data_IF_581837617576
#
_entry.id   IF_581837617576
#
_cell.length_a   1.000
_cell.length_b   1.000
_cell.length_c   1.000
_cell.angle_alpha   90.00
_cell.angle_beta   90.00
_cell.angle_gamma   90.00
#
_symmetry.space_group_name_H-M   'P 1'
#
loop_
_entity.id
_entity.type
_entity.pdbx_description
1 polymer ?
#
# COMPACT_ATOMS: atom_id res chain seq x y z
N UNK A 1 31.22 11.66 39.64
CA UNK A 1 31.11 11.55 38.42
C UNK A 1 30.59 10.28 37.93
N UNK A 2 30.73 8.99 38.37
CA UNK A 2 30.31 7.13 37.64
C UNK A 2 28.95 7.38 37.86
N UNK A 3 28.33 8.02 38.90
CA UNK A 3 27.29 7.58 39.13
C UNK A 3 25.90 9.10 38.14
N UNK A 4 26.67 10.13 37.65
CA UNK A 4 25.51 10.55 36.42
C UNK A 4 25.93 10.05 35.08
N UNK A 5 27.12 9.12 34.55
CA UNK A 5 27.02 8.53 34.01
C UNK A 5 26.36 7.46 33.37
N UNK A 6 26.10 6.53 35.08
CA UNK A 6 25.63 5.50 34.94
C UNK A 6 23.49 6.12 34.68
N UNK A 7 23.36 7.15 35.31
CA UNK A 7 22.00 7.68 35.14
C UNK A 7 21.68 8.29 33.55
N UNK A 8 22.80 8.58 32.94
CA UNK A 8 22.41 9.44 31.70
C UNK A 8 22.81 7.75 30.42
N UNK A 9 23.73 6.87 31.13
CA UNK A 9 23.35 5.18 30.53
C UNK A 9 21.70 4.97 30.63
N UNK A 10 20.79 5.20 31.72
CA UNK A 10 20.00 4.75 31.98
C UNK A 10 18.94 5.18 31.54
N UNK A 11 19.06 6.87 30.98
CA UNK A 11 17.86 7.50 30.70
C UNK A 11 17.89 7.01 28.39
N UNK A 12 18.98 6.60 28.07
CA UNK A 12 19.34 6.43 26.93
C UNK A 12 18.63 5.22 26.81
N UNK A 13 18.74 4.24 26.99
CA UNK A 13 17.86 2.75 26.76
C UNK A 13 16.25 3.26 26.58
N UNK A 14 15.71 4.04 27.47
CA UNK A 14 14.23 4.08 27.56
C UNK A 14 13.65 5.32 26.07
N UNK A 15 14.63 6.30 25.80
CA UNK A 15 14.58 6.36 24.48
C UNK A 15 14.52 5.54 23.16
N UNK A 16 14.70 4.39 22.88
CA UNK A 16 15.12 3.52 22.00
C UNK A 16 13.30 2.87 21.73
N UNK A 17 12.52 3.01 22.24
CA UNK A 17 11.29 2.63 22.15
C UNK A 17 10.20 2.86 21.74
N UNK A 18 10.41 4.19 20.62
CA UNK A 18 9.38 4.93 20.09
C UNK A 18 9.33 4.45 18.61
N UNK A 19 9.05 3.43 18.22
CA UNK A 19 9.00 2.92 16.48
C UNK A 19 7.87 3.29 15.96
N UNK A 20 7.94 4.92 15.18
CA UNK A 20 6.46 5.02 14.79
C UNK A 20 7.13 4.54 12.75
N UNK A 21 5.66 3.84 12.46
CA UNK A 21 5.32 3.59 11.28
C UNK A 21 5.25 4.93 10.60
N UNK A 22 6.09 5.00 9.25
CA UNK A 22 5.72 6.17 8.51
C UNK A 22 5.22 5.56 6.84
N UNK A 23 4.32 6.18 6.41
CA UNK A 23 3.81 6.29 4.79
C UNK A 23 4.60 6.71 3.23
N UNK A 24 5.12 5.68 3.04
CA UNK A 24 6.12 6.59 1.96
C UNK A 24 5.12 5.90 0.15
N UNK A 25 5.35 6.75 -0.71
CA UNK A 25 4.86 6.75 -2.23
C UNK A 25 4.44 5.16 -2.46
N UNK A 26 3.66 4.64 -3.07
CA UNK A 26 3.21 3.61 -3.88
C UNK A 26 3.09 2.25 -2.91
N UNK A 27 2.34 2.83 -1.88
CA UNK A 27 2.17 2.08 -0.51
C UNK A 27 3.44 1.12 0.42
N UNK A 28 4.78 1.77 0.06
CA UNK A 28 5.78 1.43 1.03
C UNK A 28 5.45 2.17 2.38
N UNK A 29 5.98 1.25 3.21
CA UNK A 29 5.88 1.11 4.78
C UNK A 29 6.99 1.44 5.47
N UNK A 30 7.79 2.16 5.96
CA UNK A 30 8.63 2.56 6.65
C UNK A 30 9.13 2.44 8.41
N UNK A 31 9.55 1.90 8.78
CA UNK A 31 10.17 2.49 10.02
C UNK A 31 11.78 3.28 10.56
N UNK A 32 11.29 4.56 11.02
CA UNK A 32 12.48 5.60 10.46
C UNK A 32 12.96 5.56 9.09
N UNK A 33 14.35 4.79 8.78
CA UNK A 33 15.22 4.78 7.55
C UNK A 33 14.95 3.45 6.52
N UNK A 34 14.33 2.55 7.51
CA UNK A 34 13.97 0.92 7.28
C UNK A 34 12.81 0.62 6.46
N UNK A 35 12.96 0.59 5.15
CA UNK A 35 12.21 0.29 4.73
C UNK A 35 11.50 -1.10 4.67
N UNK A 36 10.28 -1.66 5.12
CA UNK A 36 9.92 -3.02 5.84
C UNK A 36 8.82 -3.32 4.40
N UNK A 37 9.37 -4.59 4.48
CA UNK A 37 8.45 -5.72 3.65
C UNK A 37 6.65 -5.85 3.66
N UNK A 38 6.11 -6.34 2.65
CA UNK A 38 5.03 -6.48 3.33
C UNK A 38 4.34 -8.13 4.39
N UNK A 39 5.57 -8.43 4.37
CA UNK A 39 5.18 -9.70 5.92
C UNK A 39 5.77 -9.18 7.29
N UNK A 40 6.84 -8.09 6.82
CA UNK A 40 7.23 -7.49 7.97
C UNK A 40 6.08 -6.59 9.09
N UNK A 41 5.66 -5.30 7.66
CA UNK A 41 4.73 -4.27 7.86
C UNK A 41 3.50 -5.31 8.44
N UNK A 42 3.14 -6.64 7.87
CA UNK A 42 1.93 -7.70 8.76
C UNK A 42 2.44 -7.71 10.50
N UNK A 43 3.55 -8.30 10.44
CA UNK A 43 4.16 -8.59 11.79
C UNK A 43 3.83 -7.56 12.80
N UNK A 44 4.75 -6.77 12.12
CA UNK A 44 4.37 -5.43 13.16
C UNK A 44 3.15 -4.84 13.66
N UNK A 45 1.79 -5.23 12.45
CA UNK A 45 0.69 -4.80 12.59
C UNK A 45 -0.01 -5.86 13.49
N UNK A 46 0.33 -6.99 13.76
CA UNK A 46 -0.20 -8.54 14.38
C UNK A 46 -1.04 -8.19 16.07
N UNK A 47 -0.45 -7.46 16.21
CA UNK A 47 -1.06 -6.53 17.46
C UNK A 47 -2.08 -6.06 17.56
N UNK A 48 -2.46 -5.47 16.22
CA UNK A 48 -3.74 -4.80 16.25
C UNK A 48 -4.77 -5.06 14.92
N UNK A 49 -5.28 -5.98 15.21
CA UNK A 49 -6.69 -6.93 14.28
C UNK A 49 -7.04 -5.55 13.23
N UNK A 50 -7.10 -4.35 13.79
CA UNK A 50 -8.17 -3.69 13.08
C UNK A 50 -7.11 -2.97 11.57
N UNK A 51 -6.28 -2.59 12.34
CA UNK A 51 -5.11 -2.13 11.25
C UNK A 51 -4.56 -3.03 10.72
N UNK A 52 -4.36 -4.07 11.18
CA UNK A 52 -3.62 -5.45 9.98
C UNK A 52 -4.95 -5.37 8.96
N UNK A 53 -6.35 -5.79 9.26
CA UNK A 53 -7.43 -5.79 8.09
C UNK A 53 -7.28 -4.79 7.47
N UNK A 54 -7.05 -3.29 7.64
CA UNK A 54 -7.01 -2.18 7.38
C UNK A 54 -5.91 -2.39 6.36
N UNK A 55 -4.87 -3.07 7.05
CA UNK A 55 -3.18 -3.16 5.44
C UNK A 55 -4.05 -3.78 4.55
N UNK A 56 -4.41 -5.27 5.15
CA UNK A 56 -4.73 -6.16 4.04
C UNK A 56 -6.03 -5.55 3.26
N UNK A 57 -6.97 -4.85 3.45
CA UNK A 57 -8.03 -4.34 2.47
C UNK A 57 -6.99 -3.44 1.36
N UNK A 58 -6.29 -2.96 1.92
CA UNK A 58 -5.15 -1.67 1.38
C UNK A 58 -4.34 -2.47 0.64
N UNK A 59 -3.99 -3.48 1.03
CA UNK A 59 -2.54 -3.96 -0.27
C UNK A 59 -3.73 -5.28 -1.23
N UNK A 60 -4.79 -5.67 -1.46
CA UNK A 60 -5.74 -6.48 -1.99
C UNK A 60 -6.10 -5.41 -2.71
N UNK A 61 -6.33 -4.13 -2.59
CA UNK A 61 -7.16 -2.72 -3.49
C UNK A 61 -6.09 -2.82 -4.18
N UNK A 62 -4.67 -2.65 -3.83
CA UNK A 62 -3.51 -2.39 -4.84
C UNK A 62 -3.22 -3.18 -5.70
N UNK A 63 -3.00 -4.66 -5.41
CA UNK A 63 -3.58 -5.38 -6.55
C UNK A 63 -4.29 -5.75 -7.55
N UNK A 64 -5.80 -5.69 -7.14
CA UNK A 64 -6.48 -5.41 -7.84
C UNK A 64 -6.87 -4.51 -8.74
N UNK A 65 -6.67 -3.25 -8.15
CA UNK A 65 -6.87 -1.98 -9.08
C UNK A 65 -5.04 -2.50 -9.96
N UNK A 66 -4.30 -2.66 -9.92
CA UNK A 66 -3.21 -2.85 -10.83
C UNK A 66 -3.49 -3.96 -11.92
N UNK A 67 -4.04 -5.01 -11.68
CA UNK A 67 -4.48 -6.10 -12.49
C UNK A 67 -5.63 -5.50 -13.39
N UNK A 68 -6.61 -4.78 -13.01
CA UNK A 68 -7.72 -4.00 -13.62
C UNK A 68 -7.03 -2.89 -14.62
N UNK A 69 -6.05 -2.45 -14.05
CA UNK A 69 -5.28 -0.83 -14.93
C UNK A 69 -4.39 -1.79 -16.23
N UNK A 70 -3.64 -2.95 -15.79
CA UNK A 70 -2.81 -3.20 -16.89
C UNK A 70 -3.19 -4.30 -17.33
N UNK A 71 -4.40 -5.26 -17.04
CA UNK A 71 -4.83 -6.11 -17.63
C UNK A 71 -6.03 -5.27 -18.83
N UNK A 72 -6.63 -4.07 -18.49
CA UNK A 72 -7.30 -3.45 -19.16
C UNK A 72 -6.71 -2.88 -20.16
N UNK A 73 -4.99 -2.12 -20.13
CA UNK A 73 -4.56 -1.85 -20.71
C UNK A 73 -4.44 -2.79 -21.90
N UNK A 74 -3.67 -4.09 -21.27
CA UNK A 74 -3.22 -4.93 -22.47
C UNK A 74 -4.47 -5.48 -23.30
N UNK A 75 -5.58 -5.46 -22.61
CA UNK A 75 -6.40 -5.88 -23.86
C UNK A 75 -7.10 -5.08 -25.20
N UNK A 76 -6.45 -3.57 -24.57
CA UNK A 76 -6.95 -2.20 -25.59
C UNK A 76 -5.62 -2.53 -26.74
N UNK A 77 -4.72 -2.75 -25.67
CA UNK A 77 -3.51 -2.68 -27.50
C UNK A 77 -3.73 -3.63 -27.65
N UNK A 78 -3.63 -5.11 -27.56
CA UNK A 78 -4.07 -6.25 -28.13
C UNK A 78 -4.91 -6.01 -29.43
N UNK A 79 -6.03 -5.98 -28.83
CA UNK A 79 -7.52 -5.33 -29.95
C UNK A 79 -7.27 -4.32 -30.84
N UNK A 80 -6.05 -3.08 -30.66
CA UNK A 80 -5.24 -2.24 -31.53
C UNK A 80 -4.46 -3.06 -32.14
N UNK A 81 -3.53 -3.66 -31.91
CA UNK A 81 -2.84 -4.82 -32.70
C UNK A 81 -3.19 -5.81 -33.91
N UNK A 82 -4.48 -6.52 -32.97
CA UNK A 82 -5.30 -7.14 -34.37
C UNK A 82 -5.91 -6.65 -35.13
N UNK A 83 -6.28 -5.31 -34.79
CA UNK A 83 -6.82 -3.91 -36.00
C UNK A 83 -6.34 -3.93 -36.78
N UNK A 84 -4.92 -3.79 -36.50
CA UNK A 84 -3.66 -2.82 -37.17
C UNK A 84 -3.45 -4.13 -38.39
N UNK A 85 -3.60 -5.31 -38.16
CA UNK A 85 -2.85 -6.87 -38.57
C UNK A 85 -3.31 -7.67 -39.08
N UNK A 86 -4.69 -7.80 -38.73
CA UNK A 86 -6.16 -8.95 -39.71
C UNK A 86 -6.47 -8.67 -40.45
N UNK A 87 -6.06 -8.68 -41.66
CA UNK A 87 -7.20 -8.64 -42.75
C UNK A 87 -8.20 -10.20 -42.96
N UNK A 88 -9.42 -9.89 -42.29
CA UNK A 88 -10.02 -11.18 -42.24
C UNK A 88 -10.63 -11.24 -43.62
N UNK A 89 -9.98 -11.06 -44.29
CA UNK A 89 -10.89 -11.42 -45.86
C UNK A 89 -10.28 -12.64 -46.30
N UNK A 90 -11.83 -13.99 -46.40
CA UNK A 90 -11.59 -14.88 -46.54
C UNK A 90 -12.53 -14.59 -48.52
N UNK A 91 -11.57 -15.40 -48.90
CA UNK A 91 -11.88 -15.55 -50.33
C UNK A 91 -12.24 -17.34 -50.62
N UNK A 92 -13.61 -17.35 -50.62
CA UNK A 92 -13.75 -18.84 -51.23
C UNK A 92 -14.16 -19.02 -52.63
N UNK A 93 -14.29 -19.99 -53.01
CA UNK A 93 -14.43 -20.98 -54.58
C UNK A 93 -15.47 -21.45 -54.38
N UNK A 94 -16.85 -21.42 -55.08
CA UNK A 94 -17.87 -22.57 -55.28
C UNK A 94 -17.53 -23.48 -56.21
N UNK A 95 -17.66 -24.87 -55.61
CA UNK A 95 -17.24 -25.65 -56.82
C UNK A 95 -17.54 -25.95 -58.03
N UNK A 96 -17.77 -25.18 -58.90
CA UNK A 96 -18.07 -25.23 -60.27
C UNK A 96 -17.83 -23.77 -60.99
N UNK A 97 -17.15 -22.91 -60.78
CA UNK A 97 -17.08 -21.53 -60.98
C UNK A 97 -15.53 -20.37 -60.84
N UNK A 98 -14.98 -19.84 -61.86
CA UNK A 98 -13.86 -18.90 -61.57
C UNK A 98 -13.94 -17.54 -61.00
N UNK A 99 -15.16 -18.08 -60.34
CA UNK A 99 -15.25 -16.24 -59.35
C UNK A 99 -15.29 -16.40 -58.14
N UNK A 100 -14.30 -15.95 -57.88
CA UNK A 100 -14.11 -15.65 -55.89
C UNK A 100 -15.12 -14.88 -55.74
N UNK A 101 -15.65 -15.49 -54.38
CA UNK A 101 -16.74 -14.64 -53.69
C UNK A 101 -15.68 -14.09 -52.65
N UNK A 102 -15.73 -12.54 -52.41
CA UNK A 102 -14.55 -12.32 -51.19
C UNK A 102 -15.28 -11.53 -50.54
N UNK A 103 -15.10 -11.61 -48.94
CA UNK A 103 -15.87 -11.13 -47.52
C UNK A 103 -14.51 -10.82 -46.99
N UNK A 104 -14.43 -9.33 -46.63
CA UNK A 104 -14.04 -9.05 -45.38
C UNK A 104 -14.65 -8.58 -44.24
N UNK A 105 -14.62 -9.37 -42.90
CA UNK A 105 -15.09 -8.91 -41.48
C UNK A 105 -14.24 -8.14 -40.43
N UNK A 106 -15.07 -7.21 -40.18
CA UNK A 106 -14.32 -5.82 -39.49
C UNK A 106 -14.01 -6.76 -38.25
N UNK A 107 -12.71 -6.26 -37.97
CA UNK A 107 -12.01 -6.55 -36.67
C UNK A 107 -12.98 -6.02 -34.96
N UNK A 108 -13.55 -7.44 -34.61
CA UNK A 108 -14.35 -6.70 -33.21
C UNK A 108 -13.64 -6.05 -32.15
N UNK A 109 -14.17 -4.84 -31.76
CA UNK A 109 -13.55 -4.18 -30.49
C UNK A 109 -14.25 -4.83 -29.37
N UNK A 110 -14.66 -6.04 -29.18
CA UNK A 110 -14.91 -5.86 -27.96
C UNK A 110 -13.93 -5.96 -26.54
N UNK A 111 -12.77 -6.64 -26.92
CA UNK A 111 -11.89 -7.05 -26.22
C UNK A 111 -11.44 -5.27 -25.65
N UNK A 112 -11.52 -4.51 -26.53
CA UNK A 112 -10.90 -2.55 -26.29
C UNK A 112 -11.94 -2.53 -25.35
N UNK A 113 -13.24 -2.27 -25.59
CA UNK A 113 -14.52 -2.23 -24.88
C UNK A 113 -14.42 -2.49 -23.16
N UNK A 114 -14.23 -4.08 -22.93
CA UNK A 114 -13.78 -4.33 -21.78
C UNK A 114 -12.99 -3.71 -21.29
N UNK A 115 -11.53 -3.92 -22.11
CA UNK A 115 -10.14 -3.48 -21.38
C UNK A 115 -10.40 -2.10 -20.84
N UNK A 116 -11.38 -1.12 -21.53
CA UNK A 116 -11.57 0.38 -21.60
C UNK A 116 -12.05 0.79 -19.99
N UNK A 117 -13.23 -0.54 -19.98
CA UNK A 117 -14.21 -0.83 -18.60
C UNK A 117 -13.24 -1.00 -17.81
N UNK A 118 -12.58 -1.87 -17.51
CA UNK A 118 -11.44 -2.45 -16.33
C UNK A 118 -10.72 -1.30 -16.36
N UNK A 119 -9.91 -0.66 -17.03
CA UNK A 119 -9.66 1.01 -16.43
C UNK A 119 -10.46 1.50 -15.86
N UNK A 120 -11.16 1.59 -16.34
CA UNK A 120 -12.42 3.23 -15.67
C UNK A 120 -12.68 2.43 -14.10
N UNK A 121 -12.67 1.33 -14.04
CA UNK A 121 -13.23 0.08 -12.51
C UNK A 121 -11.79 0.64 -12.14
N UNK A 122 -10.96 0.51 -12.36
CA UNK A 122 -9.63 0.85 -11.79
C UNK A 122 -8.93 1.78 -10.81
N UNK A 123 -9.80 3.24 -11.50
CA UNK A 123 -9.74 3.99 -10.88
C UNK A 123 -9.86 4.67 -9.62
N UNK A 124 -11.06 4.01 -8.96
CA UNK A 124 -11.19 4.58 -7.96
C UNK A 124 -10.93 3.10 -6.38
N UNK A 125 -10.37 2.36 -6.83
CA UNK A 125 -9.73 1.01 -6.54
C UNK A 125 -7.82 1.98 -6.26
N UNK A 126 -7.27 1.90 -7.17
CA UNK A 126 -6.08 2.86 -6.96
C UNK A 126 -5.78 4.24 -6.82
N UNK A 127 -7.07 4.83 -5.86
CA UNK A 127 -7.35 6.10 -5.42
C UNK A 127 -7.30 5.30 -3.86
N UNK A 128 -8.27 4.80 -3.43
CA UNK A 128 -8.28 3.90 -2.11
C UNK A 128 -7.79 3.50 -1.24
N UNK A 129 -6.46 2.54 -2.10
CA UNK A 129 -5.87 1.96 -1.76
C UNK A 129 -4.42 2.82 -0.51
N UNK A 130 -4.18 3.73 -0.83
CA UNK A 130 -2.99 4.66 -0.38
C UNK A 130 -3.57 5.16 1.37
N UNK A 131 -5.02 5.64 1.21
CA UNK A 131 -5.82 5.90 2.29
C UNK A 131 -6.22 4.74 3.26
N UNK A 132 -6.61 3.61 2.73
CA UNK A 132 -6.74 2.83 3.44
C UNK A 132 -5.08 2.26 4.37
N UNK A 133 -4.12 2.10 3.86
CA UNK A 133 -2.78 1.76 4.21
C UNK A 133 -2.06 3.01 5.03
N UNK A 134 -2.58 3.95 5.09
CA UNK A 134 -2.28 5.42 5.82
C UNK A 134 -2.99 4.96 6.96
N UNK A 135 -4.60 4.84 6.92
CA UNK A 135 -5.28 4.83 8.31
C UNK A 135 -4.79 3.44 8.97
N UNK A 136 -4.30 2.30 8.12
CA UNK A 136 -3.84 1.52 9.02
C UNK A 136 -2.33 1.89 9.87
N UNK A 137 -1.67 2.60 9.44
CA UNK A 137 -0.56 2.94 9.90
C UNK A 137 -0.63 4.37 10.85
N UNK A 138 -1.44 4.96 10.65
CA UNK A 138 -1.98 5.61 12.32
C UNK A 138 -2.67 5.31 12.70
N UNK A 139 -3.91 4.00 12.88
CA UNK A 139 -4.18 3.40 13.74
C UNK A 139 -3.24 2.61 14.92
N UNK A 140 -2.10 2.42 14.23
CA UNK A 140 -1.34 1.48 14.71
C UNK A 140 -0.29 2.48 15.93
N UNK A 141 0.49 3.67 15.22
CA UNK A 141 1.13 4.40 15.63
C UNK A 141 0.42 5.38 17.14
N UNK A 142 -1.31 5.52 16.53
CA UNK A 142 -2.28 5.87 17.75
C UNK A 142 -2.20 5.20 19.16
N UNK A 143 -2.20 3.97 18.90
CA UNK A 143 -1.76 2.65 19.72
C UNK A 143 -0.68 2.84 20.41
N UNK A 144 0.58 3.28 20.00
CA UNK A 144 1.49 3.45 20.64
C UNK A 144 1.20 4.80 21.58
N UNK A 145 0.61 5.91 21.20
CA UNK A 145 0.26 7.35 21.99
C UNK A 145 -0.62 6.71 22.99
N UNK A 146 -1.42 5.66 22.62
CA UNK A 146 -2.58 5.26 23.74
C UNK A 146 -1.84 4.58 25.00
N UNK A 147 -1.13 3.64 24.81
CA UNK A 147 -0.17 2.80 25.72
C UNK A 147 0.67 3.69 26.50
N UNK A 148 1.11 5.08 26.09
CA UNK A 148 2.29 5.82 26.04
C UNK A 148 1.46 6.43 28.25
N UNK A 149 1.58 5.19 28.98
CA UNK A 149 0.95 6.06 30.43
C UNK A 149 2.08 7.05 31.10
N UNK A 150 1.13 8.41 31.02
CA UNK A 150 2.48 9.91 31.32
C UNK A 150 3.49 9.20 32.24
N UNK A 151 4.73 8.94 31.87
CA UNK A 151 5.67 8.50 32.34
C UNK A 151 6.10 9.49 33.67
N UNK A 152 6.25 8.77 34.74
CA UNK A 152 5.97 9.66 36.12
C UNK A 152 7.06 10.33 36.20
N UNK A 153 6.41 11.12 36.52
CA UNK A 153 6.59 12.62 36.24
C UNK A 153 7.58 13.12 37.33
N UNK A 154 8.95 12.56 37.15
CA UNK A 154 10.31 12.96 38.39
C UNK A 154 10.86 13.98 37.93
N UNK A 155 10.08 15.25 39.37
CA UNK A 155 10.42 16.73 39.55
C UNK A 155 11.84 16.42 40.52
N UNK A 156 12.61 17.18 39.70
CA UNK A 156 13.95 17.10 40.87
C UNK A 156 13.61 18.44 41.30
N UNK A 157 13.33 18.11 42.68
CA UNK A 157 13.61 19.72 43.45
C UNK A 157 14.17 19.96 44.87
N UNK A 158 15.24 21.36 44.60
CA UNK A 158 16.03 21.70 45.28
C UNK A 158 15.57 22.57 45.93
N UNK A 159 15.81 22.40 47.34
CA UNK A 159 15.14 23.66 49.01
C UNK A 159 17.40 23.83 49.34
N UNK A 160 17.34 24.81 49.91
CA UNK A 160 18.24 25.62 50.15
C UNK A 160 18.32 24.23 51.68
N UNK A 161 17.98 23.12 51.54
CA UNK A 161 18.29 22.73 52.75
C UNK A 161 19.16 21.12 52.09
N UNK A 162 17.90 20.65 51.31
CA UNK A 162 18.45 19.41 50.06
C UNK A 162 17.90 19.35 49.01
N UNK A 163 18.29 18.13 48.18
CA UNK A 163 17.69 17.90 46.69
C UNK A 163 17.26 16.65 47.28
N UNK A 164 15.61 16.53 46.54
CA UNK A 164 15.16 15.35 46.40
C UNK A 164 14.54 15.56 45.35
N UNK A 165 13.81 13.92 45.06
CA UNK A 165 13.05 13.26 43.61
C UNK A 165 11.88 13.66 44.34
N UNK A 166 10.58 14.00 43.36
CA UNK A 166 9.47 13.80 43.46
C UNK A 166 8.99 13.15 42.16
N UNK A 167 8.62 11.95 42.87
CA UNK A 167 8.27 10.92 41.93
C UNK A 167 6.63 10.91 42.07
N UNK A 168 5.67 11.49 40.81
CA UNK A 168 4.40 11.49 40.63
C UNK A 168 3.89 10.21 39.75
N UNK A 169 2.98 9.58 40.32
CA UNK A 169 2.65 8.33 39.63
C UNK A 169 0.82 8.50 39.23
#
# INVERSE_FOLDING_TARGET
>A
MKGIITAVFLVMTVAGFSQQLTYRSGGTVYEGENKLSSEQVRSVLGNNREALSLYNAGRSKKTWGNVLFYGGTSLVVANLVVGLTKDDTSVSYPGNGYYPSVTSKPTSFTAAIIGGAMIIASIPIKIGYPKKIKSAIAKHNDGLVQNYKPATKTTLVASTSQIGLKIEF
#
